data_IF_120540054484
#
_entry.id   IF_120540054484
#
_cell.length_a   1.000
_cell.length_b   1.000
_cell.length_c   1.000
_cell.angle_alpha   90.00
_cell.angle_beta   90.00
_cell.angle_gamma   90.00
#
_symmetry.space_group_name_H-M   'P 1'
#
loop_
_entity.id
_entity.type
_entity.pdbx_description
1 polymer ?
#
# COMPACT_ATOMS: atom_id res chain seq x y z
N UNK A 1 6.83 20.78 8.61
CA UNK A 1 6.85 19.64 9.40
C UNK A 1 6.44 18.52 9.18
N UNK A 2 5.28 18.46 7.61
CA UNK A 2 4.17 17.50 7.36
C UNK A 2 4.73 16.20 6.67
N UNK A 3 5.68 16.55 6.20
CA UNK A 3 6.09 15.77 4.42
C UNK A 3 6.42 14.06 5.38
N UNK A 4 7.12 14.29 6.56
CA UNK A 4 7.35 12.94 6.89
C UNK A 4 6.53 12.23 7.29
N UNK A 5 5.28 12.61 7.86
CA UNK A 5 4.00 12.08 8.69
C UNK A 5 2.88 11.54 7.77
N UNK A 6 3.14 12.43 6.63
CA UNK A 6 2.22 11.98 5.24
C UNK A 6 2.85 10.60 4.49
N UNK A 7 4.40 10.63 4.62
CA UNK A 7 4.53 9.57 4.09
C UNK A 7 4.94 8.12 4.84
N UNK A 8 4.93 8.79 5.82
CA UNK A 8 4.46 7.19 7.35
C UNK A 8 3.00 6.78 6.86
N UNK A 9 2.38 7.75 6.88
CA UNK A 9 0.68 7.53 6.73
C UNK A 9 1.02 6.66 5.17
N UNK A 10 1.64 7.21 4.82
CA UNK A 10 0.87 6.46 2.92
C UNK A 10 2.17 5.20 3.11
N UNK A 11 2.73 5.06 3.79
CA UNK A 11 3.34 3.52 4.25
C UNK A 11 2.68 2.38 4.80
N UNK A 12 2.06 3.05 5.89
CA UNK A 12 1.18 2.47 6.79
C UNK A 12 -0.27 1.62 6.04
N UNK A 13 -0.64 2.84 5.24
CA UNK A 13 -1.80 3.03 4.34
C UNK A 13 -1.73 1.41 3.14
N UNK A 14 -0.26 1.92 2.45
CA UNK A 14 0.28 0.57 1.45
C UNK A 14 0.15 -1.00 2.26
N UNK A 15 1.23 -1.00 3.36
CA UNK A 15 1.46 -1.92 4.00
C UNK A 15 -0.09 -2.43 4.45
N UNK A 16 -1.48 -2.05 5.26
CA UNK A 16 -2.33 -2.53 5.54
C UNK A 16 -3.07 -2.69 3.94
N UNK A 17 -3.18 -1.98 3.29
CA UNK A 17 -3.79 -2.78 1.92
C UNK A 17 -3.09 -3.69 1.33
N UNK A 18 -2.13 -3.87 1.09
CA UNK A 18 -1.10 -5.41 0.65
C UNK A 18 -1.52 -6.41 1.44
N UNK A 19 -1.73 -6.49 3.24
CA UNK A 19 -1.97 -7.25 4.21
C UNK A 19 -3.22 -7.44 3.86
N UNK A 20 -4.56 -6.96 3.85
CA UNK A 20 -5.46 -6.96 3.66
C UNK A 20 -6.00 -8.05 2.11
N UNK A 21 -5.00 -7.28 0.90
CA UNK A 21 -5.07 -7.85 0.12
C UNK A 21 -4.57 -9.30 -0.13
N UNK A 22 -3.65 -9.77 0.37
CA UNK A 22 -2.41 -11.28 0.93
C UNK A 22 -4.01 -11.85 1.52
N UNK A 23 -4.27 -11.67 2.53
CA UNK A 23 -5.49 -12.25 3.44
C UNK A 23 -6.62 -12.44 2.41
N UNK A 24 -7.31 -11.87 1.89
CA UNK A 24 -8.38 -12.19 1.43
C UNK A 24 -7.71 -13.26 -0.06
N UNK A 25 -6.93 -12.93 -0.53
CA UNK A 25 -6.79 -13.87 -1.55
C UNK A 25 -6.23 -15.31 -1.21
N UNK A 26 -5.53 -15.43 0.20
CA UNK A 26 -4.99 -16.79 0.74
C UNK A 26 -5.73 -16.38 2.49
N UNK A 27 -7.03 -17.26 2.69
CA UNK A 27 -7.90 -16.86 3.90
C UNK A 27 -6.94 -18.45 4.51
N UNK A 28 -6.42 -17.73 6.08
CA UNK A 28 -6.26 -18.51 7.06
C UNK A 28 -7.29 -18.76 8.16
N UNK A 29 -7.36 -19.98 8.67
CA UNK A 29 -8.41 -20.00 10.25
C UNK A 29 -7.73 -18.87 10.97
N UNK A 30 -8.89 -18.17 11.10
CA UNK A 30 -8.56 -17.11 12.67
C UNK A 30 -7.74 -17.27 13.39
N UNK A 31 -7.64 -18.43 14.32
CA UNK A 31 -7.19 -19.32 15.56
C UNK A 31 -5.57 -19.22 15.19
N UNK A 32 -5.57 -19.64 13.75
CA UNK A 32 -4.40 -20.01 13.19
C UNK A 32 -3.53 -18.64 13.01
N UNK A 33 -4.00 -17.80 12.59
CA UNK A 33 -3.76 -16.11 12.29
C UNK A 33 -3.36 -15.39 13.41
N UNK A 34 -3.90 -15.68 14.50
CA UNK A 34 -3.51 -14.92 15.44
C UNK A 34 -2.70 -15.99 16.26
N UNK A 35 -2.70 -16.56 16.58
CA UNK A 35 -1.04 -17.54 17.35
C UNK A 35 0.20 -17.00 16.16
N UNK A 36 0.22 -17.12 15.07
CA UNK A 36 1.18 -16.98 13.85
C UNK A 36 1.57 -15.41 13.96
N UNK A 37 1.09 -14.26 14.36
CA UNK A 37 0.80 -13.29 14.37
C UNK A 37 1.66 -13.00 15.89
N UNK A 38 1.32 -13.60 16.95
CA UNK A 38 2.34 -13.97 18.22
C UNK A 38 3.56 -13.82 17.94
N UNK A 39 3.53 -15.57 17.43
CA UNK A 39 5.30 -16.12 17.21
C UNK A 39 6.02 -15.25 16.19
N UNK A 40 5.66 -15.07 14.89
CA UNK A 40 6.15 -14.65 14.23
C UNK A 40 6.73 -12.79 14.19
N UNK A 41 5.84 -12.02 14.99
CA UNK A 41 6.16 -10.89 15.52
C UNK A 41 8.07 -10.88 16.51
N UNK A 42 7.95 -11.89 17.05
CA UNK A 42 9.32 -11.78 18.36
C UNK A 42 10.03 -12.42 17.01
N UNK A 43 10.03 -13.55 16.19
CA UNK A 43 11.02 -14.25 15.77
C UNK A 43 10.84 -13.26 14.61
N UNK A 44 10.71 -12.71 13.71
CA UNK A 44 10.78 -11.92 12.46
C UNK A 44 11.64 -10.54 13.03
N UNK A 45 11.24 -9.82 14.17
CA UNK A 45 12.09 -8.62 15.19
C UNK A 45 13.24 -9.10 14.68
N UNK A 46 13.58 -10.15 15.48
CA UNK A 46 15.60 -10.52 15.96
C UNK A 46 15.88 -11.34 14.49
N UNK A 47 15.17 -11.75 13.52
CA UNK A 47 15.88 -12.27 12.64
C UNK A 47 15.75 -11.43 11.65
N UNK A 48 15.21 -10.47 11.36
CA UNK A 48 15.01 -8.93 10.72
C UNK A 48 16.18 -8.08 10.78
N UNK A 49 16.46 -7.58 12.03
CA UNK A 49 17.48 -7.13 12.81
C UNK A 49 18.65 -7.47 12.26
N UNK A 50 19.50 -8.82 12.36
CA UNK A 50 20.22 -9.48 12.00
C UNK A 50 20.86 -9.65 10.70
N UNK A 51 19.31 -10.27 9.97
CA UNK A 51 19.48 -9.96 8.58
C UNK A 51 19.45 -8.87 7.91
N UNK A 52 18.82 -7.89 7.80
CA UNK A 52 18.91 -6.54 7.26
C UNK A 52 20.15 -6.22 8.23
N UNK A 53 20.71 -5.97 9.06
CA UNK A 53 22.21 -5.45 9.19
C UNK A 53 23.37 -6.30 8.35
N UNK A 54 22.97 -7.90 8.13
CA UNK A 54 24.48 -8.31 6.73
C UNK A 54 24.19 -7.83 5.58
N UNK A 55 22.86 -7.66 5.38
CA UNK A 55 22.08 -7.59 4.09
C UNK A 55 21.97 -6.24 3.39
N UNK A 56 22.06 -5.08 4.53
CA UNK A 56 21.44 -3.77 3.98
C UNK A 56 22.04 -3.44 3.05
N UNK A 57 23.17 -3.63 2.60
CA UNK A 57 24.15 -2.86 1.49
C UNK A 57 23.42 -3.53 0.14
N UNK A 58 23.64 -4.85 -0.03
CA UNK A 58 22.72 -5.32 -1.10
C UNK A 58 21.54 -5.07 -1.06
N UNK A 59 20.65 -5.31 -0.12
CA UNK A 59 18.94 -4.76 -0.64
C UNK A 59 18.96 -3.11 -0.86
N UNK A 60 19.88 -2.43 -0.27
CA UNK A 60 20.26 -0.61 -1.13
C UNK A 60 20.27 -0.55 -2.55
N UNK A 61 21.23 -1.82 -2.62
CA UNK A 61 21.71 -1.50 -4.19
C UNK A 61 20.04 -2.62 -5.09
N UNK A 62 20.01 -3.55 -4.93
CA UNK A 62 18.49 -3.92 -5.49
C UNK A 62 17.28 -2.80 -5.18
N UNK A 63 17.50 -2.60 -3.76
CA UNK A 63 16.15 -1.11 -3.82
C UNK A 63 16.40 -0.02 -5.01
N UNK A 64 17.85 0.57 -5.02
CA UNK A 64 17.85 1.49 -5.77
C UNK A 64 17.91 1.34 -7.29
N UNK A 65 17.92 -0.23 -7.67
CA UNK A 65 17.98 -0.37 -8.81
C UNK A 65 16.59 -0.78 -9.34
N UNK A 66 15.77 -1.15 -8.43
CA UNK A 66 14.01 -1.13 -8.62
C UNK A 66 13.62 0.27 -8.40
N UNK A 67 14.09 0.94 -7.79
CA UNK A 67 13.78 2.48 -7.81
C UNK A 67 13.49 3.26 -8.96
N UNK A 68 15.27 3.40 -9.52
CA UNK A 68 15.51 3.71 -11.34
C UNK A 68 14.40 2.79 -12.00
N UNK A 69 14.20 2.02 -12.05
CA UNK A 69 13.46 1.17 -13.15
C UNK A 69 11.72 1.32 -12.74
N UNK A 70 11.29 1.64 -11.47
CA UNK A 70 9.92 2.12 -11.37
C UNK A 70 9.63 3.01 -11.54
N UNK A 71 10.85 4.59 -11.61
CA UNK A 71 10.66 5.86 -11.91
C UNK A 71 10.50 6.28 -13.47
N UNK A 72 11.27 5.16 -14.11
CA UNK A 72 11.41 5.23 -15.65
C UNK A 72 9.74 4.67 -15.99
N UNK A 73 9.26 3.40 -15.19
CA UNK A 73 8.00 2.78 -15.66
C UNK A 73 6.74 4.12 -14.99
N UNK A 74 7.00 4.20 -13.79
CA UNK A 74 6.04 5.43 -13.56
C UNK A 74 6.01 6.79 -14.20
N UNK A 75 6.85 7.58 -14.56
CA UNK A 75 6.63 8.25 -15.50
C UNK A 75 6.08 8.24 -16.94
N UNK A 76 6.47 7.23 -17.41
CA UNK A 76 5.63 6.49 -18.60
C UNK A 76 3.77 6.32 -18.30
N UNK A 77 3.78 5.75 -17.00
CA UNK A 77 2.56 5.41 -16.50
C UNK A 77 1.74 6.59 -16.33
N UNK A 78 2.30 7.26 -15.36
CA UNK A 78 1.64 8.83 -15.26
C UNK A 78 1.56 9.58 -16.47
N UNK A 79 2.07 9.49 -16.97
CA UNK A 79 1.89 10.28 -18.73
C UNK A 79 0.96 9.64 -19.50
N UNK A 80 0.90 8.23 -19.50
CA UNK A 80 -0.20 7.83 -20.17
C UNK A 80 -1.00 8.03 -19.12
N UNK A 81 -1.49 7.93 -18.17
CA UNK A 81 -2.80 8.26 -16.64
C UNK A 81 -2.87 9.14 -16.64
N UNK A 82 -2.07 10.22 -16.96
CA UNK A 82 -2.74 12.06 -16.84
C UNK A 82 -3.60 12.33 -17.80
N UNK A 83 -3.58 12.17 -19.01
CA UNK A 83 -4.42 11.58 -20.47
C UNK A 83 -5.97 11.36 -20.14
N UNK A 84 -5.43 9.81 -19.26
CA UNK A 84 -6.79 8.93 -18.96
C UNK A 84 -7.32 9.75 -17.34
N UNK A 85 -6.86 10.45 -16.55
CA UNK A 85 -6.80 10.90 -15.10
C UNK A 85 -8.23 12.02 -15.26
N UNK A 86 -8.06 13.00 -16.23
CA UNK A 86 -9.32 13.93 -16.22
C UNK A 86 -10.79 13.43 -16.53
N UNK A 87 -10.54 12.22 -17.19
CA UNK A 87 -11.62 11.10 -17.44
C UNK A 87 -12.31 10.30 -16.43
N UNK A 88 -11.26 9.70 -15.90
CA UNK A 88 -11.44 9.02 -14.52
C UNK A 88 -11.74 9.93 -13.11
N UNK A 89 -11.22 11.24 -13.22
CA UNK A 89 -11.80 12.46 -12.51
C UNK A 89 -12.72 12.45 -12.30
N UNK A 90 -13.68 12.78 -13.85
CA UNK A 90 -14.83 12.88 -14.36
C UNK A 90 -16.25 12.32 -13.72
N UNK A 91 -15.51 10.91 -13.97
CA UNK A 91 -16.21 9.50 -13.83
C UNK A 91 -16.45 9.53 -12.25
N UNK A 92 -15.51 9.51 -11.54
CA UNK A 92 -15.45 9.70 -10.29
C UNK A 92 -15.93 10.97 -9.03
N UNK A 93 -15.78 11.80 -9.74
CA UNK A 93 -16.82 12.93 -9.59
C UNK A 93 -18.65 12.66 -9.57
N UNK A 94 -18.69 12.13 -10.32
CA UNK A 94 -19.92 11.60 -10.76
C UNK A 94 -20.49 10.45 -9.83
N UNK A 95 -19.49 9.66 -9.38
CA UNK A 95 -20.25 8.61 -8.91
C UNK A 95 -20.25 9.18 -7.07
N UNK A 96 -19.22 10.65 -7.12
CA UNK A 96 -19.28 10.61 -5.72
C UNK A 96 -20.36 11.10 -5.23
N UNK A 97 -21.07 12.35 -6.62
CA UNK A 97 -22.17 13.10 -6.54
C UNK A 97 -23.41 12.15 -6.32
N UNK A 98 -23.30 10.72 -6.93
CA UNK A 98 -24.35 9.94 -7.01
C UNK A 98 -24.38 9.68 -5.47
N UNK A 99 -23.41 9.33 -5.13
CA UNK A 99 -23.29 8.34 -3.71
C UNK A 99 -23.31 9.38 -2.68
N UNK A 100 -23.43 10.77 -3.09
CA UNK A 100 -23.82 11.89 -2.10
C UNK A 100 -25.23 12.26 -1.42
N UNK A 101 -26.23 12.29 -3.13
CA UNK A 101 -27.28 12.47 -3.84
C UNK A 101 -28.62 10.70 -2.52
N UNK A 102 -27.68 9.80 -3.17
CA UNK A 102 -28.50 9.18 -2.77
C UNK A 102 -28.08 8.51 -1.17
N UNK A 103 -26.90 8.80 -0.33
CA UNK A 103 -26.93 9.33 0.98
C UNK A 103 -27.75 10.04 1.88
N UNK A 104 -27.83 11.35 0.96
CA UNK A 104 -28.36 12.49 1.52
C UNK A 104 -30.17 11.71 1.64
N UNK A 105 -30.65 10.90 0.86
CA UNK A 105 -32.10 10.25 0.34
C UNK A 105 -32.31 9.21 1.90
N UNK A 106 -31.00 7.89 1.85
CA UNK A 106 -31.07 7.36 3.30
C UNK A 106 -31.74 8.17 4.33
N UNK A 107 -30.91 9.78 4.79
CA UNK A 107 -30.79 10.20 6.05
C UNK A 107 -32.61 10.83 6.09
N UNK A 108 -33.33 10.66 5.55
CA UNK A 108 -35.04 10.91 5.87
C UNK A 108 -35.65 10.09 6.70
#
# INVERSE_FOLDING_TARGET
MSKNLNTVAAILGAAAAGAAIGILFAPDKGSKTRAKLKEGLDDATHNLKDSLSASSDVLRQKFTHAKENLDGTYGELLSNMSYKTEEVISFLETKLADLKAQNAKLQK
#
